data_IF_632864654631
#
_entry.id   IF_632864654631
#
_cell.length_a   1.000
_cell.length_b   1.000
_cell.length_c   1.000
_cell.angle_alpha   90.00
_cell.angle_beta   90.00
_cell.angle_gamma   90.00
#
_symmetry.space_group_name_H-M   'P 1'
#
loop_
_entity.id
_entity.type
_entity.pdbx_description
1 polymer ?
#
# COMPACT_ATOMS: atom_id res chain seq x y z
N UNK A 1 -69.55 5.99 -35.32
CA UNK A 1 -71.27 5.31 -34.65
C UNK A 1 -70.40 4.40 -33.59
N UNK A 2 -70.22 4.98 -32.86
CA UNK A 2 -71.06 4.65 -31.04
C UNK A 2 -69.83 2.93 -30.99
N UNK A 3 -69.19 2.80 -29.31
CA UNK A 3 -70.00 3.00 -28.60
C UNK A 3 -68.87 2.60 -26.92
N UNK A 4 -68.62 3.38 -26.60
CA UNK A 4 -68.43 3.41 -25.46
C UNK A 4 -68.63 1.90 -24.40
N UNK A 5 -67.05 1.66 -23.80
CA UNK A 5 -67.31 1.79 -22.34
C UNK A 5 -66.13 1.19 -21.12
N UNK A 6 -65.07 2.19 -21.25
CA UNK A 6 -65.78 2.11 -19.87
C UNK A 6 -65.12 1.31 -18.94
N UNK A 7 -63.86 1.43 -18.15
CA UNK A 7 -64.00 0.87 -16.80
C UNK A 7 -63.55 -0.27 -16.45
N UNK A 8 -61.88 -0.56 -15.84
CA UNK A 8 -61.62 -0.06 -14.50
C UNK A 8 -60.50 -0.24 -13.91
N UNK A 9 -60.07 0.96 -13.75
CA UNK A 9 -59.07 1.24 -12.40
C UNK A 9 -59.31 -0.30 -11.56
N UNK A 10 -57.83 -0.92 -11.42
CA UNK A 10 -57.63 -1.34 -10.47
C UNK A 10 -56.00 -1.19 -10.37
N UNK A 11 -55.66 -0.30 -9.82
CA UNK A 11 -54.36 0.11 -8.98
C UNK A 11 -53.74 -0.81 -7.85
N UNK A 12 -53.30 -1.45 -8.29
CA UNK A 12 -52.26 -2.77 -7.09
C UNK A 12 -50.78 -1.91 -7.54
N UNK A 13 -50.02 -1.06 -6.46
CA UNK A 13 -49.18 -0.13 -5.59
C UNK A 13 -48.87 -1.12 -6.03
N UNK A 14 -47.73 -2.21 -6.22
CA UNK A 14 -46.75 -3.03 -5.36
C UNK A 14 -45.73 -2.23 -5.55
N UNK A 15 -45.35 -1.82 -4.30
CA UNK A 15 -44.07 -0.65 -3.94
C UNK A 15 -43.05 -1.91 -3.47
N UNK A 16 -42.66 -2.66 -4.63
CA UNK A 16 -41.22 -3.46 -4.72
C UNK A 16 -40.17 -2.42 -4.25
N UNK A 17 -39.64 -2.75 -2.74
CA UNK A 17 -39.15 -1.86 -2.04
C UNK A 17 -37.83 -2.92 -2.17
N UNK A 18 -37.01 -2.43 -3.75
CA UNK A 18 -35.14 -3.33 -3.63
C UNK A 18 -34.64 -2.72 -3.03
N UNK A 19 -34.40 -3.48 -1.91
CA UNK A 19 -33.37 -2.68 -0.83
C UNK A 19 -32.01 -3.65 -1.77
N UNK A 20 -31.60 -2.54 -2.25
CA UNK A 20 -29.82 -2.84 -3.08
C UNK A 20 -29.54 -2.81 -1.83
N UNK A 21 -29.55 -4.23 -1.27
CA UNK A 21 -27.91 -4.34 -0.03
C UNK A 21 -26.69 -4.09 -0.98
N UNK A 22 -26.04 -3.04 -0.90
CA UNK A 22 -24.59 -2.64 -1.06
C UNK A 22 -24.52 -3.12 -0.01
N UNK A 23 -23.77 -4.64 -0.39
CA UNK A 23 -22.39 -5.46 -0.13
C UNK A 23 -21.54 -4.48 0.26
N UNK A 24 -21.11 -3.80 1.05
CA UNK A 24 -20.14 -3.16 1.22
C UNK A 24 -19.52 -4.46 1.43
N UNK A 25 -18.78 -4.56 0.38
CA UNK A 25 -17.11 -5.07 0.90
C UNK A 25 -16.66 -4.76 1.28
N UNK A 26 -16.32 -4.84 2.46
CA UNK A 26 -15.21 -4.09 3.66
C UNK A 26 -13.85 -4.80 3.20
N UNK A 27 -13.47 -4.02 2.04
CA UNK A 27 -12.24 -3.65 1.64
C UNK A 27 -12.06 -2.77 2.72
N UNK A 28 -11.44 -3.37 4.23
CA UNK A 28 -9.96 -2.99 5.41
C UNK A 28 -9.12 -2.52 4.76
N UNK A 29 -9.78 -0.83 3.76
CA UNK A 29 -8.58 -0.12 3.74
C UNK A 29 -7.78 0.21 5.16
N UNK A 30 -6.92 -0.95 5.51
CA UNK A 30 -5.73 -0.30 6.42
C UNK A 30 -5.02 0.75 6.28
N UNK A 31 -5.80 2.08 7.08
CA UNK A 31 -5.36 2.85 6.43
C UNK A 31 -3.94 3.35 6.91
N UNK A 32 -2.85 3.01 5.93
CA UNK A 32 -1.83 2.76 5.97
C UNK A 32 -1.25 4.11 6.24
N UNK A 33 0.01 4.50 7.32
CA UNK A 33 0.14 5.63 7.86
C UNK A 33 2.14 5.86 7.11
N UNK A 34 2.22 6.50 6.18
CA UNK A 34 3.57 7.03 5.18
C UNK A 34 4.75 6.80 6.34
N UNK A 35 5.90 5.84 6.71
CA UNK A 35 6.77 6.29 7.65
C UNK A 35 7.80 6.88 6.99
N UNK A 36 8.19 7.07 6.06
CA UNK A 36 9.15 7.57 4.84
C UNK A 36 8.87 7.89 3.49
N UNK A 37 9.45 8.90 2.93
CA UNK A 37 9.23 8.64 1.44
C UNK A 37 10.30 9.32 0.80
N UNK A 38 10.91 8.59 -0.79
CA UNK A 38 12.27 9.07 -1.29
C UNK A 38 11.79 9.30 -2.85
N UNK A 39 12.85 9.40 -3.53
CA UNK A 39 12.83 9.80 -4.80
C UNK A 39 13.54 9.60 -5.46
N UNK A 40 13.45 8.83 -6.82
CA UNK A 40 14.53 8.24 -7.89
C UNK A 40 13.71 7.64 -9.19
N UNK A 41 14.43 7.97 -9.94
CA UNK A 41 13.84 7.80 -11.42
C UNK A 41 12.85 8.74 -11.99
N UNK A 42 12.02 9.67 -11.64
CA UNK A 42 10.64 10.48 -11.54
C UNK A 42 9.59 9.45 -11.02
N UNK A 43 9.98 8.40 -9.95
CA UNK A 43 8.87 8.33 -9.48
C UNK A 43 9.37 8.44 -7.70
N UNK A 44 8.39 8.09 -6.44
CA UNK A 44 7.87 8.60 -5.80
C UNK A 44 7.91 7.08 -4.76
N UNK A 45 9.08 6.73 -4.08
CA UNK A 45 8.62 5.28 -3.50
C UNK A 45 8.16 5.78 -1.83
N UNK A 46 7.67 4.88 -1.10
CA UNK A 46 7.09 5.28 -0.06
C UNK A 46 7.13 3.83 0.87
N UNK A 47 7.55 3.91 2.09
CA UNK A 47 6.87 2.86 3.26
C UNK A 47 6.23 3.60 3.89
N UNK A 48 5.22 2.86 4.34
CA UNK A 48 3.79 2.90 5.14
C UNK A 48 3.89 1.47 6.28
N UNK A 49 3.32 1.59 7.47
CA UNK A 49 2.64 0.63 8.43
C UNK A 49 1.31 1.20 8.81
N UNK A 50 0.46 0.10 9.31
CA UNK A 50 -0.67 0.53 10.11
C UNK A 50 -0.43 1.57 11.17
N UNK A 51 0.64 1.84 11.91
CA UNK A 51 0.93 2.77 12.76
C UNK A 51 1.63 3.80 12.26
N UNK A 52 1.78 3.58 11.54
CA UNK A 52 3.26 4.98 10.64
C UNK A 52 4.63 4.98 11.66
N UNK A 53 5.57 3.73 11.96
CA UNK A 53 5.84 3.44 12.73
C UNK A 53 7.03 1.80 12.78
N UNK A 54 8.21 2.47 12.71
CA UNK A 54 8.81 1.01 13.01
C UNK A 54 9.43 0.63 13.55
N UNK A 55 9.38 -0.70 14.34
CA UNK A 55 9.73 -0.80 16.20
C UNK A 55 10.66 -1.87 16.03
N UNK A 56 11.12 -2.39 16.97
CA UNK A 56 12.37 -3.55 17.37
C UNK A 56 11.54 -5.04 17.18
N UNK A 57 11.78 -5.94 16.29
CA UNK A 57 11.12 -7.45 16.29
C UNK A 57 10.69 -7.03 14.65
N UNK A 58 9.18 -7.99 14.36
CA UNK A 58 8.56 -8.02 13.25
C UNK A 58 7.82 -7.17 12.99
N UNK A 59 7.98 -6.96 11.84
CA UNK A 59 7.21 -5.45 11.15
C UNK A 59 6.62 -5.72 10.01
N UNK A 60 5.14 -5.51 9.96
CA UNK A 60 4.39 -5.61 8.29
C UNK A 60 4.32 -4.40 7.83
N UNK A 61 4.99 -4.07 6.41
CA UNK A 61 5.44 -2.80 6.31
C UNK A 61 4.62 -2.94 4.68
N UNK A 62 4.62 -1.29 3.99
CA UNK A 62 3.71 -1.41 2.68
C UNK A 62 5.00 -0.75 2.12
N UNK A 63 5.43 -1.42 1.18
CA UNK A 63 6.21 0.03 0.24
C UNK A 63 5.47 -0.06 -1.33
N UNK A 64 5.48 1.23 -1.49
CA UNK A 64 4.57 2.10 -2.92
C UNK A 64 5.68 2.67 -3.91
N UNK A 65 5.62 2.48 -5.20
CA UNK A 65 5.80 2.96 -5.80
C UNK A 65 5.16 3.91 -6.79
N UNK A 66 4.97 5.14 -7.26
CA UNK A 66 4.02 5.96 -7.54
C UNK A 66 4.93 6.76 -8.53
N UNK A 67 3.97 7.40 -9.52
CA UNK A 67 4.63 8.38 -10.58
C UNK A 67 4.37 9.48 -9.65
N UNK A 68 4.69 10.90 -10.94
CA UNK A 68 4.72 12.04 -10.21
C UNK A 68 3.31 12.69 -9.95
N UNK A 69 1.98 11.77 -10.75
CA UNK A 69 0.88 12.37 -10.55
C UNK A 69 0.23 11.57 -9.41
N UNK A 70 0.92 10.54 -8.45
CA UNK A 70 0.93 10.07 -7.14
C UNK A 70 0.00 8.87 -7.87
N UNK A 71 0.09 7.93 -9.31
CA UNK A 71 -0.65 6.85 -9.92
C UNK A 71 0.33 5.69 -9.49
N UNK A 72 0.12 4.64 -8.90
CA UNK A 72 0.49 3.29 -8.70
C UNK A 72 1.19 2.69 -10.10
N UNK A 73 2.74 2.63 -9.75
CA UNK A 73 3.46 2.48 -10.62
C UNK A 73 4.08 0.59 -10.62
N UNK A 74 3.63 -0.74 -11.36
CA UNK A 74 4.57 -1.55 -11.74
C UNK A 74 6.10 -1.08 -11.93
N UNK A 75 6.59 -1.93 -10.99
CA UNK A 75 8.38 -1.31 -11.02
C UNK A 75 9.25 -2.68 -11.58
N UNK A 76 7.99 -3.82 -11.74
CA UNK A 76 8.48 -5.25 -11.79
C UNK A 76 9.23 -5.32 -10.23
N UNK A 77 10.59 -6.12 -10.50
CA UNK A 77 11.35 -6.59 -9.18
C UNK A 77 11.79 -5.26 -8.25
N UNK A 78 11.29 -6.04 -7.02
CA UNK A 78 11.77 -4.60 -5.96
C UNK A 78 12.64 -5.44 -4.98
N UNK A 79 13.62 -4.60 -3.91
CA UNK A 79 13.98 -5.42 -3.03
C UNK A 79 13.71 -4.01 -2.22
N UNK A 80 13.99 -4.42 -0.60
CA UNK A 80 13.88 -3.47 0.75
C UNK A 80 14.86 -4.00 1.50
N UNK A 81 16.07 -3.68 2.32
CA UNK A 81 16.85 -3.96 3.11
C UNK A 81 16.99 -2.36 3.88
N UNK A 82 17.42 -3.12 5.21
CA UNK A 82 17.34 -1.95 6.19
C UNK A 82 18.97 -2.05 6.63
N UNK A 83 19.47 -1.17 6.76
CA UNK A 83 21.24 -0.61 7.06
C UNK A 83 21.45 0.17 7.82
N UNK A 84 22.02 0.04 9.48
CA UNK A 84 22.59 0.49 10.29
C UNK A 84 23.54 0.57 10.19
N UNK A 85 24.78 1.73 10.33
CA UNK A 85 25.99 1.87 10.22
C UNK A 85 26.37 1.31 11.30
N UNK A 86 27.63 0.82 11.31
CA UNK A 86 28.57 0.31 12.56
C UNK A 86 28.39 2.16 13.18
N UNK A 87 29.04 1.81 14.68
CA UNK A 87 28.82 2.59 15.67
C UNK A 87 30.15 2.34 16.57
N UNK A 88 31.10 3.06 16.70
CA UNK A 88 32.16 2.55 17.70
C UNK A 88 32.42 0.92 18.06
N UNK A 89 32.15 0.19 18.45
CA UNK A 89 32.22 -1.06 18.88
C UNK A 89 31.22 -1.98 18.53
N UNK A 90 29.91 -1.10 17.67
CA UNK A 90 29.27 -2.20 17.34
C UNK A 90 29.41 -2.02 16.03
N UNK A 91 29.17 -3.42 15.66
CA UNK A 91 29.22 -3.59 13.74
C UNK A 91 28.08 -2.95 13.10
N UNK A 92 28.04 -3.08 11.99
CA UNK A 92 27.10 -2.88 10.83
C UNK A 92 26.16 -4.00 11.33
N UNK A 93 24.80 -3.22 11.06
CA UNK A 93 23.66 -4.54 10.91
C UNK A 93 22.90 -4.43 9.72
N UNK A 94 22.28 -5.48 8.87
CA UNK A 94 21.44 -5.18 7.30
C UNK A 94 20.70 -6.35 7.52
N UNK A 95 19.45 -5.85 7.57
CA UNK A 95 17.99 -6.93 7.57
C UNK A 95 17.57 -6.69 5.96
N UNK A 96 17.22 -7.80 5.57
CA UNK A 96 16.22 -7.77 4.15
C UNK A 96 15.30 -8.22 4.45
N UNK A 97 14.11 -7.97 3.89
CA UNK A 97 12.80 -7.41 4.15
C UNK A 97 12.11 -8.54 3.15
N UNK A 98 11.30 -9.48 3.38
CA UNK A 98 10.90 -10.19 2.58
C UNK A 98 9.42 -9.81 1.38
N UNK A 99 9.86 -9.18 0.05
CA UNK A 99 8.41 -8.44 -0.65
C UNK A 99 7.54 -9.64 -1.02
N UNK A 100 6.48 -9.59 -0.87
CA UNK A 100 5.25 -10.16 -2.04
C UNK A 100 4.50 -8.93 -2.01
N UNK A 101 4.16 -8.96 -3.76
CA UNK A 101 3.14 -8.64 -4.58
C UNK A 101 1.51 -8.52 -3.89
N UNK A 102 1.18 -7.53 -4.09
CA UNK A 102 -0.26 -6.87 -3.96
C UNK A 102 -1.26 -6.64 -5.17
N UNK A 103 -2.24 -6.96 -5.47
CA UNK A 103 -3.47 -7.13 -5.59
C UNK A 103 -3.29 -5.17 -6.90
N UNK A 104 -2.59 -4.67 -6.57
CA UNK A 104 -2.75 -3.23 -6.52
C UNK A 104 -1.15 -3.10 -7.32
N UNK A 105 -0.74 -2.94 -8.47
CA UNK A 105 0.68 -2.93 -9.00
C UNK A 105 1.05 -1.41 -8.85
N UNK A 106 2.86 -1.78 -8.43
CA UNK A 106 3.67 -0.68 -7.53
C UNK A 106 3.37 -1.14 -5.77
N UNK A 107 2.80 -1.76 -5.36
CA UNK A 107 2.17 -1.84 -3.67
C UNK A 107 2.82 -3.19 -3.86
N UNK A 108 4.01 -3.27 -2.58
CA UNK A 108 4.40 -4.69 -2.15
C UNK A 108 4.01 -4.74 -0.68
N UNK A 109 3.43 -5.60 -0.11
CA UNK A 109 3.82 -6.08 1.22
C UNK A 109 5.19 -6.46 1.81
N UNK A 110 6.00 -6.08 2.64
CA UNK A 110 7.45 -6.15 3.40
C UNK A 110 7.13 -6.50 4.92
N UNK A 111 7.88 -7.84 4.55
CA UNK A 111 8.18 -8.55 5.85
C UNK A 111 9.32 -8.36 6.13
N UNK A 112 10.12 -7.72 7.41
CA UNK A 112 11.27 -7.34 8.39
C UNK A 112 11.30 -7.65 9.39
N UNK A 113 12.45 -8.39 9.76
CA UNK A 113 12.90 -8.32 11.25
C UNK A 113 13.62 -7.29 11.54
N UNK A 114 14.13 -6.38 12.46
CA UNK A 114 14.73 -5.51 13.07
C UNK A 114 14.93 -5.36 14.15
N UNK A 115 16.34 -5.93 14.40
CA UNK A 115 17.13 -6.21 15.64
C UNK A 115 17.38 -5.66 16.51
N UNK A 116 17.20 -4.01 16.57
CA UNK A 116 17.03 -3.36 17.64
C UNK A 116 16.51 -1.76 17.22
N UNK A 117 16.02 -0.80 18.09
CA UNK A 117 15.78 0.85 17.85
C UNK A 117 16.83 1.18 17.71
N UNK A 118 16.58 1.87 16.98
CA UNK A 118 17.13 2.90 16.16
C UNK A 118 17.17 3.43 15.37
N UNK A 119 18.17 4.67 14.47
CA UNK A 119 18.12 4.77 13.21
C UNK A 119 18.51 4.03 12.47
N UNK A 120 17.89 3.89 11.69
CA UNK A 120 18.31 2.78 10.34
C UNK A 120 18.14 3.50 8.59
N UNK A 121 18.54 3.28 7.97
CA UNK A 121 18.72 3.49 6.25
C UNK A 121 17.88 2.66 5.73
N UNK A 122 16.12 2.53 5.37
CA UNK A 122 16.23 1.96 4.77
C UNK A 122 16.44 1.68 2.86
N UNK A 123 16.93 0.93 2.44
CA UNK A 123 17.62 0.78 0.70
C UNK A 123 16.91 0.21 0.25
N UNK A 124 16.03 0.77 -1.07
CA UNK A 124 14.78 0.11 -2.06
C UNK A 124 15.74 0.26 -3.29
N UNK A 125 15.98 -1.12 -3.81
CA UNK A 125 16.43 -1.14 -5.11
C UNK A 125 15.00 -1.71 -6.10
N UNK A 126 14.90 -1.24 -7.33
CA UNK A 126 13.90 -2.09 -8.28
C UNK A 126 14.44 -2.09 -9.58
N UNK A 127 14.31 -2.75 -10.22
CA UNK A 127 14.48 -3.51 -11.73
C UNK A 127 12.99 -3.56 -12.48
N UNK A 128 13.21 -3.32 -13.17
CA UNK A 128 11.42 -3.85 -14.55
C UNK A 128 11.89 -3.30 -15.68
N UNK A 129 10.44 -2.93 -16.35
CA UNK A 129 10.38 -2.27 -17.76
C UNK A 129 9.92 -0.52 -17.48
N UNK A 130 10.49 0.11 -16.19
CA UNK A 130 10.56 1.26 -16.05
C UNK A 130 12.36 1.39 -15.90
N UNK A 131 12.59 0.43 -15.88
CA UNK A 131 14.30 0.61 -15.92
C UNK A 131 14.62 0.21 -14.29
N UNK A 132 15.91 0.46 -14.45
CA UNK A 132 16.52 0.24 -12.55
C UNK A 132 16.73 1.47 -11.71
N UNK A 133 16.80 1.20 -10.79
CA UNK A 133 16.85 2.65 -9.52
C UNK A 133 16.66 1.98 -8.29
N UNK A 134 17.42 3.21 -7.57
CA UNK A 134 17.45 3.11 -5.93
C UNK A 134 17.17 4.23 -5.48
N UNK A 135 16.83 4.10 -4.04
CA UNK A 135 16.25 5.18 -3.09
C UNK A 135 16.76 5.11 -1.65
N UNK A 136 16.91 5.49 -0.76
CA UNK A 136 17.32 5.74 0.55
C UNK A 136 16.54 6.42 1.02
N UNK A 137 16.38 6.04 2.14
CA UNK A 137 15.21 6.90 3.24
C UNK A 137 15.40 6.56 4.42
N UNK A 138 15.03 7.49 5.46
CA UNK A 138 15.59 7.09 7.17
C UNK A 138 14.52 6.91 7.52
N UNK A 139 14.63 6.04 8.30
CA UNK A 139 13.83 5.31 9.50
C UNK A 139 14.14 5.15 10.72
N UNK A 140 13.60 5.21 11.92
CA UNK A 140 13.49 5.31 13.26
C UNK A 140 12.81 4.07 13.71
N UNK A 141 13.50 2.61 14.36
CA UNK A 141 13.06 2.02 14.42
C UNK A 141 12.46 2.41 16.73
N UNK A 142 11.63 1.77 17.01
CA UNK A 142 11.25 2.41 18.38
C UNK A 142 11.11 0.76 18.85
#
# INVERSE_FOLDING_TARGET
MNRRMAVVLILALVAGVITVACDRGTTSSASNKTISTAKSGGLTISLASDTGEVKSGDNDLILMFADESGKPVDVGAASLKFHMPGMGMMAEMNDAATLTTTDTPGRYRARIHVDMAGSWEAQVSYEGARGTGQASMNVTAK
#
